data_IF_840798040010
#
_entry.id   IF_840798040010
#
_cell.length_a   1.000
_cell.length_b   1.000
_cell.length_c   1.000
_cell.angle_alpha   90.00
_cell.angle_beta   90.00
_cell.angle_gamma   90.00
#
_symmetry.space_group_name_H-M   'P 1'
#
loop_
_entity.id
_entity.type
_entity.pdbx_description
1 polymer ?
#
# COMPACT_ATOMS: atom_id res chain seq x y z
N UNK A 1 25.90 -21.34 -9.74
CA UNK A 1 26.65 -22.67 -8.26
C UNK A 1 26.15 -21.50 -7.29
N UNK A 2 25.32 -21.49 -6.36
CA UNK A 2 24.84 -20.71 -5.32
C UNK A 2 25.85 -20.36 -4.17
N UNK A 3 26.52 -19.41 -3.76
CA UNK A 3 27.20 -19.75 -3.13
C UNK A 3 26.93 -19.69 -1.34
N UNK A 4 27.56 -19.77 -0.22
CA UNK A 4 26.83 -19.66 1.14
C UNK A 4 26.24 -18.36 1.82
N UNK A 5 26.85 -16.99 0.60
CA UNK A 5 26.12 -15.76 0.23
C UNK A 5 24.35 -15.38 -0.02
N UNK A 6 24.46 -16.35 -0.50
CA UNK A 6 23.13 -16.15 -1.23
C UNK A 6 22.19 -17.00 -0.07
N UNK A 7 20.85 -16.02 -0.49
CA UNK A 7 19.48 -16.22 0.74
C UNK A 7 19.34 -17.98 0.51
N UNK A 8 19.08 -18.55 -0.64
CA UNK A 8 18.73 -19.99 -1.23
C UNK A 8 19.92 -21.39 -0.72
N UNK A 9 20.92 -20.86 -0.19
CA UNK A 9 21.99 -21.71 0.40
C UNK A 9 21.29 -21.37 1.84
N UNK A 10 21.47 -20.43 2.85
CA UNK A 10 21.35 -20.03 4.24
C UNK A 10 20.31 -20.94 4.14
N UNK A 11 18.74 -20.66 3.81
CA UNK A 11 17.92 -21.33 3.80
C UNK A 11 17.92 -23.25 3.65
N UNK A 12 18.65 -23.29 2.72
CA UNK A 12 18.59 -24.62 1.98
C UNK A 12 19.57 -25.51 2.87
N UNK A 13 20.46 -24.90 4.05
CA UNK A 13 21.49 -25.58 4.76
C UNK A 13 20.91 -25.22 6.22
N UNK A 14 19.83 -24.50 6.26
CA UNK A 14 19.19 -24.55 7.80
C UNK A 14 17.93 -25.72 8.09
N UNK A 15 17.48 -25.96 6.48
CA UNK A 15 16.57 -27.16 6.22
C UNK A 15 17.25 -28.57 6.43
N UNK A 16 18.36 -28.87 5.89
CA UNK A 16 19.48 -30.17 5.78
C UNK A 16 19.13 -30.44 4.44
N UNK A 17 18.82 -29.59 3.36
CA UNK A 17 18.47 -30.21 2.31
C UNK A 17 19.60 -29.43 1.36
N UNK A 18 20.71 -29.33 1.44
CA UNK A 18 21.41 -28.38 0.92
C UNK A 18 21.35 -28.75 -0.97
N UNK A 19 21.67 -30.19 -0.89
CA UNK A 19 21.94 -30.63 -2.50
C UNK A 19 20.56 -30.22 -3.07
N UNK A 20 19.64 -30.90 -2.82
CA UNK A 20 18.51 -30.97 -3.28
C UNK A 20 17.67 -29.75 -3.66
N UNK A 21 17.89 -28.61 -2.93
CA UNK A 21 17.24 -27.36 -3.22
C UNK A 21 17.96 -26.16 -4.39
N UNK A 22 19.69 -26.70 -3.72
CA UNK A 22 20.51 -26.01 -5.08
C UNK A 22 20.33 -26.62 -6.62
N UNK A 23 20.54 -28.01 -6.58
CA UNK A 23 20.21 -28.81 -7.97
C UNK A 23 19.34 -28.37 -8.79
N UNK A 24 18.20 -28.63 -7.79
CA UNK A 24 16.89 -27.85 -8.43
C UNK A 24 16.43 -26.69 -8.46
N UNK A 25 17.27 -25.56 -7.81
CA UNK A 25 16.91 -24.38 -7.87
C UNK A 25 18.20 -24.08 -9.42
N UNK A 26 19.22 -24.47 -9.59
CA UNK A 26 20.02 -24.55 -10.71
C UNK A 26 19.13 -24.50 -12.18
N UNK A 27 18.56 -25.40 -11.63
CA UNK A 27 18.07 -26.57 -13.12
C UNK A 27 16.59 -25.72 -13.39
N UNK A 28 15.90 -24.77 -12.43
CA UNK A 28 14.52 -23.85 -12.75
C UNK A 28 15.27 -22.88 -13.20
N UNK A 29 16.46 -22.02 -12.73
CA UNK A 29 17.04 -21.00 -13.26
C UNK A 29 17.31 -20.89 -14.88
N UNK A 30 17.80 -22.46 -15.37
CA UNK A 30 18.42 -22.56 -16.58
C UNK A 30 16.81 -22.76 -17.27
N UNK A 31 15.72 -23.55 -16.81
CA UNK A 31 14.24 -23.67 -17.33
C UNK A 31 13.63 -22.11 -17.76
N UNK A 32 13.74 -21.43 -16.82
CA UNK A 32 13.12 -20.24 -16.74
C UNK A 32 14.33 -19.34 -17.97
N UNK A 33 15.44 -19.23 -17.69
CA UNK A 33 16.42 -18.23 -18.23
C UNK A 33 15.79 -18.36 -20.04
N UNK A 34 15.58 -20.10 -20.55
CA UNK A 34 15.34 -20.14 -21.74
C UNK A 34 13.85 -19.90 -21.98
N UNK A 35 12.67 -19.51 -21.83
CA UNK A 35 11.53 -19.61 -21.85
C UNK A 35 10.94 -17.87 -22.13
N UNK A 36 10.06 -18.47 -22.94
CA UNK A 36 9.29 -16.89 -23.03
C UNK A 36 8.99 -15.83 -21.78
N UNK A 37 9.20 -14.84 -21.57
CA UNK A 37 8.38 -13.96 -21.03
C UNK A 37 6.99 -14.30 -20.00
N UNK A 38 6.50 -14.59 -21.13
CA UNK A 38 4.53 -14.95 -21.06
C UNK A 38 4.66 -16.35 -20.89
N UNK A 39 5.34 -17.46 -20.68
CA UNK A 39 5.37 -18.86 -20.48
C UNK A 39 5.63 -19.49 -19.32
N UNK A 40 6.67 -18.61 -18.80
CA UNK A 40 6.98 -19.04 -16.85
C UNK A 40 5.90 -19.19 -15.87
N UNK A 41 5.70 -20.28 -15.83
CA UNK A 41 4.71 -20.56 -14.21
C UNK A 41 5.63 -21.21 -13.45
N UNK A 42 4.90 -20.73 -12.57
CA UNK A 42 5.02 -21.57 -11.17
C UNK A 42 4.22 -22.37 -10.43
N UNK A 43 4.87 -23.73 -10.86
CA UNK A 43 4.01 -25.00 -10.65
C UNK A 43 3.17 -25.25 -9.26
N UNK A 44 4.49 -25.24 -8.31
CA UNK A 44 3.63 -25.26 -6.54
C UNK A 44 4.55 -23.99 -6.33
N UNK A 45 4.00 -24.10 -4.95
CA UNK A 45 4.47 -23.26 -3.80
C UNK A 45 6.11 -23.27 -3.79
N UNK A 46 6.89 -24.49 -3.58
CA UNK A 46 7.73 -24.58 -3.50
C UNK A 46 8.89 -24.05 -4.18
N UNK A 47 8.06 -23.78 -5.71
CA UNK A 47 9.18 -22.97 -6.76
C UNK A 47 8.91 -21.21 -6.44
N UNK A 48 7.88 -20.76 -5.98
CA UNK A 48 7.45 -19.87 -5.29
C UNK A 48 8.34 -19.07 -4.49
N UNK A 49 8.80 -20.43 -3.42
CA UNK A 49 9.50 -19.91 -2.38
C UNK A 49 11.19 -19.97 -2.99
N UNK A 50 11.37 -20.63 -4.16
CA UNK A 50 12.93 -20.14 -4.19
C UNK A 50 13.11 -19.25 -5.00
N UNK A 51 11.79 -19.09 -6.09
CA UNK A 51 11.94 -18.00 -6.95
C UNK A 51 11.80 -16.24 -6.01
N UNK A 52 11.36 -16.36 -4.59
CA UNK A 52 11.69 -15.07 -3.53
C UNK A 52 12.37 -15.09 -3.16
N UNK A 53 13.25 -16.14 -2.77
CA UNK A 53 14.82 -16.11 -2.30
C UNK A 53 15.64 -15.63 -3.30
N UNK A 54 15.55 -16.17 -4.69
CA UNK A 54 16.37 -15.97 -6.03
C UNK A 54 16.26 -13.90 -6.12
N UNK A 55 14.84 -13.74 -6.43
CA UNK A 55 14.76 -12.76 -6.50
C UNK A 55 15.44 -11.60 -4.84
N UNK A 56 15.78 -11.82 -3.94
CA UNK A 56 16.75 -11.05 -2.82
C UNK A 56 18.29 -11.14 -3.30
N UNK A 57 18.26 -11.96 -4.26
CA UNK A 57 20.07 -11.75 -4.59
C UNK A 57 20.33 -11.45 -5.80
N UNK A 58 19.15 -10.83 -6.16
CA UNK A 58 18.96 -10.61 -8.19
C UNK A 58 19.53 -11.59 -8.81
N UNK A 59 19.07 -12.80 -8.42
CA UNK A 59 19.47 -14.23 -9.06
C UNK A 59 18.09 -14.83 -9.93
N UNK A 60 17.19 -14.10 -9.92
CA UNK A 60 16.24 -14.78 -10.73
C UNK A 60 16.32 -14.26 -12.17
N UNK A 61 16.33 -15.03 -13.14
CA UNK A 61 16.08 -14.47 -14.50
C UNK A 61 14.94 -13.75 -14.93
N UNK A 62 15.32 -12.83 -16.01
CA UNK A 62 14.43 -11.95 -16.22
C UNK A 62 12.57 -11.96 -16.74
N UNK A 63 12.83 -13.39 -17.60
CA UNK A 63 11.40 -13.84 -18.07
C UNK A 63 10.65 -14.07 -15.94
N UNK A 64 11.20 -15.20 -15.74
CA UNK A 64 11.18 -15.56 -14.23
C UNK A 64 10.56 -14.38 -13.09
N UNK A 65 11.58 -13.16 -13.42
CA UNK A 65 11.03 -11.76 -12.32
C UNK A 65 9.50 -11.49 -12.87
N UNK A 66 9.52 -10.54 -14.07
CA UNK A 66 8.25 -10.85 -14.86
C UNK A 66 7.07 -11.68 -14.50
N UNK A 67 7.31 -13.20 -14.77
CA UNK A 67 6.03 -13.78 -13.85
C UNK A 67 5.65 -14.02 -12.68
N UNK A 68 6.81 -13.63 -12.10
CA UNK A 68 7.09 -13.52 -10.05
C UNK A 68 5.99 -12.14 -10.21
N UNK A 69 6.57 -10.92 -10.92
CA UNK A 69 5.37 -9.59 -10.47
C UNK A 69 4.21 -9.56 -11.04
N UNK A 70 4.12 -10.68 -11.68
CA UNK A 70 2.29 -11.34 -12.47
C UNK A 70 1.59 -11.61 -11.25
N UNK A 71 2.42 -12.53 -10.87
CA UNK A 71 1.61 -13.93 -9.84
C UNK A 71 1.57 -12.80 -8.51
N UNK A 72 2.66 -11.99 -8.30
CA UNK A 72 2.19 -11.33 -6.94
C UNK A 72 1.25 -10.29 -7.12
N UNK A 73 0.75 -9.32 -7.87
CA UNK A 73 -0.05 -9.06 -8.40
C UNK A 73 -1.69 -9.66 -8.32
N UNK A 74 -1.84 -10.81 -8.93
CA UNK A 74 -3.11 -11.61 -8.49
C UNK A 74 -3.53 -12.20 -7.29
N UNK A 75 -2.02 -12.29 -6.51
CA UNK A 75 -2.12 -12.72 -4.71
C UNK A 75 -3.05 -11.83 -4.24
N UNK A 76 -2.25 -10.09 -4.80
CA UNK A 76 -3.01 -9.15 -3.74
C UNK A 76 -4.19 -8.57 -4.01
N UNK A 77 -4.87 -8.83 -5.27
CA UNK A 77 -5.82 -9.15 -5.80
C UNK A 77 -7.12 -9.85 -5.04
N UNK A 78 -6.33 -11.17 -4.54
CA UNK A 78 -7.05 -12.12 -4.04
C UNK A 78 -7.18 -12.01 -2.65
N UNK A 79 -6.27 -11.46 -2.04
CA UNK A 79 -5.90 -11.53 -1.02
C UNK A 79 -7.15 -10.07 -0.29
N UNK A 80 -7.22 -9.16 -0.72
CA UNK A 80 -7.96 -7.76 -0.79
C UNK A 80 -9.58 -8.63 -1.28
N UNK A 81 -9.66 -9.26 -2.16
CA UNK A 81 -11.00 -9.73 -2.45
C UNK A 81 -11.37 -10.46 -1.17
N UNK A 82 -10.36 -11.43 -0.59
CA UNK A 82 -10.65 -12.37 0.74
C UNK A 82 -10.57 -11.43 1.80
N UNK A 83 -10.29 -10.11 2.02
CA UNK A 83 -10.30 -9.39 3.17
C UNK A 83 -9.06 -9.84 4.06
N UNK A 84 -7.99 -10.55 3.41
CA UNK A 84 -6.46 -10.89 4.26
C UNK A 84 -5.92 -9.72 5.03
N UNK A 85 -6.05 -9.29 5.85
CA UNK A 85 -4.53 -8.43 6.08
C UNK A 85 -2.99 -8.57 5.78
N UNK A 86 -2.66 -8.03 4.82
CA UNK A 86 -1.24 -7.91 4.46
C UNK A 86 -0.37 -6.76 5.55
N UNK A 87 0.57 -6.95 5.91
CA UNK A 87 1.58 -5.78 6.43
C UNK A 87 2.01 -4.89 5.40
N UNK A 88 1.68 -3.93 5.43
CA UNK A 88 1.98 -2.92 4.15
C UNK A 88 2.65 -1.49 5.01
N UNK A 89 3.84 -0.79 4.31
CA UNK A 89 4.09 0.00 4.92
C UNK A 89 3.22 1.31 5.15
N UNK A 90 1.72 1.33 4.48
CA UNK A 90 1.05 2.18 4.67
C UNK A 90 0.98 3.30 3.93
N UNK A 91 1.75 3.27 3.14
CA UNK A 91 2.10 4.53 1.86
C UNK A 91 0.80 4.58 0.76
N UNK A 92 0.33 5.62 0.75
CA UNK A 92 -0.65 6.28 -0.21
C UNK A 92 -0.08 7.03 -0.86
N UNK A 93 -0.61 6.88 -2.22
CA UNK A 93 -0.02 8.27 -3.02
C UNK A 93 -0.88 9.77 -2.70
N UNK A 94 -0.59 10.61 -2.86
CA UNK A 94 -0.52 11.88 -2.31
C UNK A 94 -2.62 12.08 -2.90
N UNK A 95 -3.73 12.20 -2.48
CA UNK A 95 -4.49 11.96 -2.90
C UNK A 95 -4.61 12.91 -3.84
N UNK A 96 -4.91 12.93 -5.24
CA UNK A 96 -5.46 13.53 -6.47
C UNK A 96 -6.30 14.93 -6.38
N UNK A 97 -5.82 15.96 -6.66
CA UNK A 97 -6.15 17.40 -6.65
C UNK A 97 -5.33 18.43 -5.85
N UNK A 98 -5.83 19.98 -5.93
CA UNK A 98 -5.08 20.84 -5.64
C UNK A 98 -4.71 21.00 -4.12
N UNK A 99 -3.32 20.75 -3.90
CA UNK A 99 -2.59 21.33 -2.64
C UNK A 99 -3.45 21.87 -1.53
N UNK A 100 -4.93 21.68 -0.90
CA UNK A 100 -5.45 22.93 0.10
C UNK A 100 -4.33 22.73 0.76
N UNK A 101 -4.03 24.09 1.33
CA UNK A 101 -3.11 24.12 2.27
C UNK A 101 -3.83 23.50 3.69
N UNK A 102 -3.44 22.54 4.18
CA UNK A 102 -4.09 21.66 5.60
C UNK A 102 -4.24 22.86 6.30
N UNK A 103 -3.33 23.20 6.76
CA UNK A 103 -2.74 24.67 8.01
C UNK A 103 -4.13 25.47 8.06
N UNK A 104 -3.69 26.21 6.63
CA UNK A 104 -5.51 27.09 6.19
C UNK A 104 -6.68 26.68 6.53
N UNK A 105 -6.99 25.29 6.10
CA UNK A 105 -8.64 24.67 6.17
C UNK A 105 -8.50 24.36 7.61
N UNK A 106 -7.34 24.12 8.31
CA UNK A 106 -7.06 23.69 9.68
C UNK A 106 -7.65 25.28 10.48
N UNK A 107 -7.15 26.33 10.48
CA UNK A 107 -7.63 27.39 10.94
C UNK A 107 -8.94 27.61 10.55
N UNK A 108 -9.41 27.49 9.66
CA UNK A 108 -10.81 27.94 9.39
C UNK A 108 -11.94 27.14 9.89
N UNK A 109 -11.48 25.94 10.07
CA UNK A 109 -12.55 25.04 10.48
C UNK A 109 -12.21 25.15 11.99
N UNK A 110 -11.48 25.40 12.60
CA UNK A 110 -10.90 25.94 14.26
C UNK A 110 -12.02 27.09 14.73
N UNK A 111 -12.11 28.38 13.37
CA UNK A 111 -12.53 29.73 13.77
C UNK A 111 -14.35 29.14 13.58
N UNK A 112 -14.44 28.44 13.01
CA UNK A 112 -15.95 28.02 12.91
C UNK A 112 -16.41 27.56 14.39
N UNK A 113 -15.15 26.50 14.43
CA UNK A 113 -15.59 25.96 16.03
C UNK A 113 -15.74 27.00 17.12
N UNK A 114 -14.97 27.73 16.99
CA UNK A 114 -14.92 28.74 18.19
C UNK A 114 -15.92 29.78 18.24
N UNK A 115 -16.17 29.78 17.14
CA UNK A 115 -17.85 30.60 17.38
C UNK A 115 -19.15 29.78 17.80
N UNK A 116 -19.11 29.08 16.94
CA UNK A 116 -20.18 27.51 17.74
C UNK A 116 -20.18 27.89 19.02
N UNK A 117 -18.78 27.60 19.39
CA UNK A 117 -18.78 27.16 20.86
C UNK A 117 -18.96 28.49 22.00
N UNK A 118 -19.32 29.89 20.91
CA UNK A 118 -19.50 31.20 21.71
C UNK A 118 -20.56 31.36 21.42
N UNK A 119 -21.62 30.74 21.38
CA UNK A 119 -23.04 30.51 21.09
C UNK A 119 -23.87 31.49 19.37
N UNK A 120 -22.80 31.34 18.97
CA UNK A 120 -23.20 31.80 17.22
C UNK A 120 -24.07 30.69 16.54
N UNK A 121 -25.10 30.82 16.00
CA UNK A 121 -25.52 30.04 14.89
C UNK A 121 -24.92 29.18 13.75
N UNK A 122 -24.86 28.15 13.18
CA UNK A 122 -24.02 27.76 12.38
C UNK A 122 -24.15 28.68 11.07
N UNK A 123 -25.51 28.94 10.67
CA UNK A 123 -25.28 30.10 9.31
C UNK A 123 -24.44 31.72 9.80
N UNK A 124 -24.44 32.09 10.61
CA UNK A 124 -23.45 32.98 10.89
C UNK A 124 -22.45 32.75 11.39
N UNK A 125 -22.02 31.51 12.01
CA UNK A 125 -20.77 30.97 11.99
C UNK A 125 -19.52 30.71 10.89
N UNK A 126 -20.28 30.49 9.88
CA UNK A 126 -20.00 30.76 8.11
C UNK A 126 -20.06 31.82 8.03
N UNK A 127 -20.98 32.57 8.04
CA UNK A 127 -21.25 34.09 7.19
C UNK A 127 -19.83 35.20 7.95
N UNK A 128 -19.50 34.96 9.46
CA UNK A 128 -18.40 35.43 10.12
C UNK A 128 -16.60 34.62 9.76
N UNK A 129 -16.73 33.34 9.47
CA UNK A 129 -15.70 32.82 8.87
C UNK A 129 -15.31 33.17 7.42
N UNK A 130 -16.84 33.07 6.71
CA UNK A 130 -16.44 33.57 5.22
C UNK A 130 -16.12 34.93 5.18
N UNK A 131 -16.75 35.84 5.89
CA UNK A 131 -15.89 36.99 5.89
C UNK A 131 -14.35 37.27 6.22
N UNK A 132 -13.54 36.83 7.19
CA UNK A 132 -12.36 36.54 7.93
C UNK A 132 -11.25 36.23 6.72
N UNK A 133 -12.19 35.19 6.30
CA UNK A 133 -11.11 34.44 5.12
C UNK A 133 -11.25 34.70 3.86
N UNK A 134 -11.85 35.87 3.36
CA UNK A 134 -12.51 35.85 1.89
C UNK A 134 -12.63 34.80 0.95
N UNK A 135 -13.77 33.52 1.57
CA UNK A 135 -14.31 32.86 0.93
C UNK A 135 -15.88 32.81 0.89
N UNK A 136 -16.70 32.09 0.00
CA UNK A 136 -17.85 32.12 0.44
C UNK A 136 -18.17 31.06 1.28
N UNK A 137 -19.38 32.03 1.57
CA UNK A 137 -19.77 31.07 2.75
C UNK A 137 -20.65 29.12 3.00
N UNK A 138 -20.81 28.87 1.13
CA UNK A 138 -21.18 27.83 1.18
C UNK A 138 -19.79 26.80 1.04
N UNK A 139 -18.71 27.56 0.78
CA UNK A 139 -17.42 26.61 0.80
C UNK A 139 -17.58 26.79 2.34
N UNK A 140 -17.08 27.33 3.53
CA UNK A 140 -16.83 27.14 4.45
C UNK A 140 -17.65 26.22 4.78
N UNK A 141 -19.36 26.25 4.60
CA UNK A 141 -20.35 24.70 5.11
C UNK A 141 -19.20 23.64 3.95
N UNK A 142 -19.40 24.05 3.41
CA UNK A 142 -19.44 22.29 2.66
C UNK A 142 -17.69 22.22 2.86
N UNK A 143 -16.65 22.88 3.73
CA UNK A 143 -15.23 22.15 4.36
C UNK A 143 -15.97 21.83 5.80
N UNK A 144 -16.21 22.81 6.30
CA UNK A 144 -16.66 21.95 7.78
C UNK A 144 -17.72 20.67 7.82
N UNK A 145 -18.83 20.99 6.83
CA UNK A 145 -19.55 19.49 7.11
C UNK A 145 -18.82 18.40 6.20
N UNK A 146 -17.85 18.31 5.46
CA UNK A 146 -16.89 17.34 5.10
C UNK A 146 -16.22 17.06 6.29
N UNK A 147 -15.44 17.77 7.34
CA UNK A 147 -14.63 17.97 7.77
C UNK A 147 -15.21 16.98 9.31
N UNK A 148 -16.57 17.38 9.47
CA UNK A 148 -17.34 16.70 10.62
C UNK A 148 -17.62 15.62 10.30
N UNK A 149 -18.30 14.65 9.27
CA UNK A 149 -18.65 13.39 7.83
C UNK A 149 -17.54 12.77 8.69
N UNK A 150 -16.14 12.90 8.27
CA UNK A 150 -14.66 12.33 8.23
C UNK A 150 -14.56 11.85 9.50
N UNK A 151 -14.70 13.37 10.54
CA UNK A 151 -14.19 12.50 12.16
C UNK A 151 -15.08 11.54 12.13
N UNK A 152 -16.53 11.73 11.98
CA UNK A 152 -17.79 10.19 12.68
C UNK A 152 -17.38 9.16 11.92
N UNK A 153 -16.90 9.06 10.76
CA UNK A 153 -16.05 8.20 10.10
C UNK A 153 -15.08 7.28 10.52
N UNK A 154 -13.93 7.94 10.81
CA UNK A 154 -12.64 7.47 11.87
C UNK A 154 -13.11 7.43 13.00
N UNK A 155 -14.61 8.00 13.89
CA UNK A 155 -14.35 7.14 15.34
C UNK A 155 -14.78 6.03 15.07
N UNK A 156 -16.28 5.70 13.88
CA UNK A 156 -16.61 4.68 13.96
C UNK A 156 -16.00 3.61 13.40
N UNK A 157 -14.91 3.84 12.42
CA UNK A 157 -13.83 2.28 12.39
C UNK A 157 -12.80 2.59 13.25
N UNK A 158 -12.80 3.37 14.63
CA UNK A 158 -12.15 2.49 15.54
C UNK A 158 -12.57 1.97 17.24
N UNK A 159 -13.91 1.50 16.20
CA UNK A 159 -14.02 -0.06 17.24
C UNK A 159 -13.46 -1.26 16.58
N UNK A 160 -11.75 -1.73 17.26
CA UNK A 160 -11.61 -2.45 16.59
C UNK A 160 -10.12 -3.05 17.25
#
# INVERSE_FOLDING_TARGET
MFSSEHEIWKFANAGDELSDWLDYAEDLVSKWENMDIDEVQFENTFQIVLASLLLMDDLLPQPARRAFAKLAIGVIDEADKKKVSLATMKMSPAQPGRKASRQALSIRLFTVKDYLKSGLSKQEAYHKTSEKFHKSPDTIRREFERAMKKSKQNRKGKIT
#
